data_IF_710673692953
#
_entry.id   IF_710673692953
#
_cell.length_a   1.000
_cell.length_b   1.000
_cell.length_c   1.000
_cell.angle_alpha   90.00
_cell.angle_beta   90.00
_cell.angle_gamma   90.00
#
_symmetry.space_group_name_H-M   'P 1'
#
loop_
_entity.id
_entity.type
_entity.pdbx_description
1 polymer ?
#
# COMPACT_ATOMS: atom_id res chain seq x y z
N UNK A 1 -40.39 9.86 15.73
CA UNK A 1 -39.29 10.49 15.55
C UNK A 1 -38.04 10.07 14.32
N UNK A 2 -37.61 10.57 13.55
CA UNK A 2 -36.99 10.26 13.07
C UNK A 2 -35.36 10.56 13.49
N UNK A 3 -34.86 9.05 13.78
CA UNK A 3 -33.50 8.76 14.34
C UNK A 3 -32.14 10.39 13.10
N UNK A 4 -31.16 10.69 13.75
CA UNK A 4 -30.62 11.58 13.21
C UNK A 4 -29.28 10.70 13.00
N UNK A 5 -29.19 10.32 11.92
CA UNK A 5 -27.79 9.60 11.72
C UNK A 5 -26.27 10.57 11.73
N UNK A 6 -25.34 10.55 12.41
CA UNK A 6 -24.15 11.18 12.34
C UNK A 6 -22.97 10.04 12.14
N UNK A 7 -22.12 10.05 11.00
CA UNK A 7 -21.02 9.49 10.53
C UNK A 7 -19.60 9.84 10.87
N UNK A 8 -18.96 9.23 11.17
CA UNK A 8 -17.27 9.58 11.69
C UNK A 8 -16.30 8.83 10.10
N UNK A 9 -15.04 9.02 10.65
CA UNK A 9 -14.38 8.37 9.43
C UNK A 9 -13.31 8.11 10.41
N UNK A 10 -12.72 6.83 10.54
CA UNK A 10 -11.38 6.32 10.27
C UNK A 10 -10.31 6.53 9.46
N UNK A 11 -10.13 7.06 9.41
CA UNK A 11 -8.68 7.51 8.17
C UNK A 11 -7.67 6.83 8.71
N UNK A 12 -7.45 5.82 8.16
CA UNK A 12 -6.17 4.53 8.54
C UNK A 12 -4.98 4.98 6.96
N UNK A 13 -3.84 5.11 7.75
CA UNK A 13 -2.71 5.22 6.86
C UNK A 13 -1.47 4.42 7.33
N UNK A 14 -1.75 3.07 6.32
CA UNK A 14 -0.78 2.20 6.99
C UNK A 14 -1.21 1.99 8.41
N UNK A 15 -0.23 2.33 9.81
CA UNK A 15 -0.32 1.69 10.90
C UNK A 15 -1.26 2.78 12.17
N UNK A 16 -1.35 4.09 11.36
CA UNK A 16 -1.71 4.68 11.63
C UNK A 16 -3.02 5.47 11.71
N UNK A 17 -4.18 5.80 12.37
CA UNK A 17 -5.08 6.40 12.32
C UNK A 17 -4.94 8.35 12.59
N UNK A 18 -5.40 8.89 11.81
CA UNK A 18 -5.88 10.23 11.84
C UNK A 18 -6.96 10.71 12.39
N UNK A 19 -6.82 11.43 13.67
CA UNK A 19 -7.57 12.19 14.81
C UNK A 19 -7.67 13.75 14.63
N UNK A 20 -8.72 14.19 14.75
CA UNK A 20 -9.06 15.41 14.97
C UNK A 20 -9.21 15.95 16.37
N UNK A 21 -8.37 17.06 16.39
CA UNK A 21 -8.68 18.01 17.71
C UNK A 21 -10.04 19.22 17.51
N UNK A 22 -11.13 18.45 18.35
CA UNK A 22 -12.16 19.74 18.18
C UNK A 22 -11.71 21.19 18.62
N UNK A 23 -12.82 22.04 18.06
CA UNK A 23 -12.32 23.55 18.53
C UNK A 23 -13.34 23.76 19.19
N UNK A 24 -14.34 23.12 19.19
CA UNK A 24 -15.77 23.76 19.44
C UNK A 24 -16.82 22.47 19.98
N UNK A 25 -18.02 22.77 20.43
CA UNK A 25 -18.42 23.71 21.56
C UNK A 25 -17.26 23.73 22.58
N UNK A 26 -17.66 24.24 23.82
CA UNK A 26 -16.37 24.89 24.61
C UNK A 26 -16.25 23.18 25.45
N UNK A 27 -17.37 22.88 25.81
CA UNK A 27 -17.31 21.57 26.76
C UNK A 27 -16.82 20.57 25.90
N UNK A 28 -16.90 20.28 24.45
CA UNK A 28 -15.53 19.68 23.92
C UNK A 28 -14.42 19.79 23.26
N UNK A 29 -14.31 21.04 23.37
CA UNK A 29 -12.68 21.61 22.91
C UNK A 29 -11.52 21.17 23.48
N UNK A 30 -10.95 20.44 22.71
CA UNK A 30 -9.57 19.77 22.87
C UNK A 30 -9.88 18.64 23.24
N UNK A 31 -10.83 17.57 22.97
CA UNK A 31 -10.81 16.49 23.04
C UNK A 31 -10.54 16.20 21.57
N UNK A 32 -10.49 14.56 21.45
CA UNK A 32 -10.00 14.24 19.93
C UNK A 32 -10.94 13.44 19.90
N UNK A 33 -11.28 13.43 18.25
CA UNK A 33 -12.50 12.67 17.31
C UNK A 33 -11.92 12.17 16.18
N UNK A 34 -12.86 10.96 15.74
CA UNK A 34 -12.83 10.76 14.56
C UNK A 34 -13.41 11.66 13.50
N UNK A 35 -13.12 12.84 12.73
CA UNK A 35 -13.45 13.80 11.86
C UNK A 35 -15.01 13.32 10.78
N UNK A 36 -15.98 13.98 10.97
CA UNK A 36 -17.10 13.38 10.44
C UNK A 36 -18.54 14.67 11.16
N UNK A 37 -19.98 14.30 10.37
CA UNK A 37 -20.99 15.09 10.77
C UNK A 37 -22.31 14.45 9.95
N UNK A 38 -23.15 15.05 9.81
CA UNK A 38 -24.52 14.54 10.04
C UNK A 38 -24.76 14.03 8.17
N UNK A 39 -25.86 13.29 8.34
CA UNK A 39 -26.72 12.00 7.37
C UNK A 39 -27.45 13.49 6.95
N UNK A 40 -27.71 14.23 5.79
CA UNK A 40 -28.53 15.08 4.93
C UNK A 40 -29.51 14.15 4.46
N UNK A 41 -31.01 14.48 4.67
CA UNK A 41 -32.52 13.80 4.14
C UNK A 41 -31.57 13.08 3.24
N UNK A 42 -32.19 11.97 2.59
CA UNK A 42 -31.98 11.07 1.48
C UNK A 42 -31.03 11.18 0.98
N UNK A 43 -29.44 11.19 1.66
CA UNK A 43 -27.92 11.01 1.40
C UNK A 43 -27.80 9.80 2.08
N UNK A 44 -26.98 8.89 1.85
CA UNK A 44 -26.28 7.66 2.20
C UNK A 44 -24.91 7.83 3.35
N UNK A 45 -25.15 6.90 3.99
CA UNK A 45 -23.77 7.52 5.38
C UNK A 45 -22.35 7.62 4.70
N UNK A 46 -22.61 6.49 3.42
CA UNK A 46 -21.00 6.78 2.78
C UNK A 46 -21.05 8.33 2.38
N UNK A 47 -21.89 8.46 1.24
CA UNK A 47 -22.01 10.08 0.77
C UNK A 47 -21.84 11.07 1.43
N UNK A 48 -22.58 11.42 2.90
CA UNK A 48 -21.99 12.07 3.70
C UNK A 48 -20.99 12.25 4.48
N UNK A 49 -20.35 10.25 4.93
CA UNK A 49 -19.30 11.28 5.37
C UNK A 49 -18.23 11.11 4.63
N UNK A 50 -18.51 11.19 3.31
CA UNK A 50 -17.59 11.52 1.98
C UNK A 50 -16.97 13.23 1.69
N UNK A 51 -18.17 13.70 2.46
CA UNK A 51 -18.73 15.11 2.03
C UNK A 51 -18.18 15.80 3.03
N UNK A 52 -18.24 15.38 4.48
CA UNK A 52 -17.97 15.72 5.67
C UNK A 52 -16.21 15.94 5.74
N UNK A 53 -15.81 14.78 5.18
CA UNK A 53 -14.04 14.95 5.27
C UNK A 53 -13.51 15.78 4.16
N UNK A 54 -14.21 16.04 2.87
CA UNK A 54 -14.00 16.99 2.12
C UNK A 54 -13.90 18.35 2.75
N UNK A 55 -14.84 18.48 3.31
CA UNK A 55 -15.36 19.81 3.83
C UNK A 55 -14.28 20.59 5.28
N UNK A 56 -14.36 19.38 6.16
CA UNK A 56 -13.70 19.33 7.39
C UNK A 56 -12.37 19.26 7.10
N UNK A 57 -11.60 18.57 6.85
CA UNK A 57 -10.29 17.94 6.14
C UNK A 57 -9.56 18.46 4.57
N UNK A 58 -10.44 18.50 3.42
CA UNK A 58 -9.76 18.89 2.07
C UNK A 58 -9.70 17.88 1.51
N UNK A 59 -10.19 16.53 1.45
CA UNK A 59 -9.39 15.15 1.52
C UNK A 59 -10.61 14.49 0.57
N UNK A 60 -10.25 13.88 -0.39
CA UNK A 60 -11.06 12.96 -1.29
C UNK A 60 -11.09 11.46 -0.44
N UNK A 61 -11.89 10.28 -0.26
CA UNK A 61 -12.07 9.15 0.40
C UNK A 61 -12.99 8.41 -0.33
N UNK A 62 -12.57 7.27 0.17
CA UNK A 62 -13.45 6.16 -0.58
C UNK A 62 -13.99 5.28 1.04
N UNK A 63 -15.22 4.90 1.16
CA UNK A 63 -15.61 5.06 2.55
C UNK A 63 -15.50 3.53 2.67
N UNK A 64 -15.07 2.22 3.26
CA UNK A 64 -14.95 1.28 3.22
C UNK A 64 -15.77 0.73 4.47
N UNK A 65 -15.71 -0.96 5.08
CA UNK A 65 -16.68 -1.30 6.10
C UNK A 65 -17.04 -0.36 7.74
N UNK A 66 -17.88 -0.38 8.22
CA UNK A 66 -18.15 -0.11 9.64
C UNK A 66 -16.84 -0.67 10.40
N UNK A 67 -16.98 0.59 11.26
CA UNK A 67 -16.12 0.08 12.99
C UNK A 67 -16.87 0.09 14.20
N UNK A 68 -16.72 -1.33 14.64
CA UNK A 68 -17.50 -1.49 15.85
C UNK A 68 -18.88 -1.27 15.35
N UNK A 69 -20.18 -0.88 16.76
CA UNK A 69 -21.31 -0.96 17.05
C UNK A 69 -21.61 0.58 16.89
N UNK A 70 -22.77 0.80 16.57
CA UNK A 70 -23.37 2.13 17.02
C UNK A 70 -23.80 2.62 18.05
N UNK A 71 -23.09 3.59 18.70
CA UNK A 71 -22.67 4.90 19.72
C UNK A 71 -24.33 6.02 19.63
N UNK A 72 -24.87 5.89 20.73
CA UNK A 72 -26.01 6.42 21.01
C UNK A 72 -25.94 7.83 21.56
N UNK A 73 -25.78 8.86 20.70
CA UNK A 73 -25.77 10.09 21.64
C UNK A 73 -26.95 10.67 22.29
N UNK A 74 -27.72 10.43 22.05
CA UNK A 74 -28.73 10.50 22.67
C UNK A 74 -30.37 9.67 22.07
N UNK A 75 -31.01 10.15 22.43
CA UNK A 75 -32.53 9.24 22.18
C UNK A 75 -32.88 9.01 20.89
N UNK A 76 -32.39 10.42 20.30
CA UNK A 76 -33.07 10.48 18.87
C UNK A 76 -31.88 10.66 18.13
N UNK A 77 -30.51 10.37 18.02
CA UNK A 77 -29.42 10.58 17.49
C UNK A 77 -28.29 9.65 17.73
N UNK A 78 -27.90 8.88 16.62
CA UNK A 78 -26.92 7.45 16.26
C UNK A 78 -25.73 8.17 15.68
N UNK A 79 -24.07 7.65 16.39
CA UNK A 79 -23.30 7.84 15.68
C UNK A 79 -22.41 6.35 15.53
N UNK A 80 -22.03 6.57 14.02
CA UNK A 80 -21.60 5.71 13.31
C UNK A 80 -20.48 5.64 12.99
N UNK A 81 -19.47 4.87 13.19
CA UNK A 81 -17.68 4.73 12.69
C UNK A 81 -17.86 4.28 11.21
N UNK A 82 -16.57 4.56 10.06
CA UNK A 82 -16.63 3.95 9.28
C UNK A 82 -14.68 3.95 8.69
N UNK A 83 -14.19 2.67 8.20
CA UNK A 83 -13.21 2.87 7.83
C UNK A 83 -12.97 3.72 6.88
N UNK A 84 -11.78 4.34 6.47
CA UNK A 84 -11.73 5.36 5.05
C UNK A 84 -10.41 5.48 4.70
N UNK A 85 -10.58 5.49 3.24
CA UNK A 85 -9.09 5.49 2.72
C UNK A 85 -9.24 6.53 1.90
N UNK A 86 -7.91 7.65 2.30
CA UNK A 86 -7.63 8.55 1.30
C UNK A 86 -7.78 8.34 -0.11
N UNK A 87 -8.16 8.72 -1.03
CA UNK A 87 -7.94 8.88 -2.47
C UNK A 87 -7.23 9.63 -3.52
N UNK A 88 -7.15 11.13 -2.61
CA UNK A 88 -7.09 12.75 -3.22
C UNK A 88 -6.93 13.68 -2.24
N UNK A 89 -6.77 14.80 -2.77
CA UNK A 89 -6.40 15.88 -1.54
C UNK A 89 -5.67 16.18 -0.74
N UNK A 90 -5.03 17.32 0.09
CA UNK A 90 -4.30 17.60 0.90
C UNK A 90 -4.90 17.62 1.98
N UNK A 91 -4.57 16.93 3.34
CA UNK A 91 -4.64 17.41 4.75
C UNK A 91 -5.04 19.10 5.41
N UNK A 92 -6.09 19.81 5.44
CA UNK A 92 -5.94 20.79 6.39
C UNK A 92 -7.09 20.79 7.54
N UNK A 93 -7.01 21.15 8.17
CA UNK A 93 -7.46 21.50 9.52
C UNK A 93 -8.28 22.19 9.78
N UNK A 94 -9.74 22.47 8.68
CA UNK A 94 -10.69 23.77 8.55
C UNK A 94 -11.51 23.91 9.57
N UNK A 95 -12.12 22.96 10.10
CA UNK A 95 -12.94 23.02 11.37
C UNK A 95 -11.89 22.75 12.63
N UNK A 96 -11.35 22.02 12.87
CA UNK A 96 -10.53 21.22 14.05
C UNK A 96 -9.48 22.25 14.51
N UNK A 97 -8.97 22.22 15.41
CA UNK A 97 -7.31 22.69 15.94
C UNK A 97 -6.40 22.08 15.71
N UNK A 98 -6.48 20.90 15.06
CA UNK A 98 -5.11 20.24 15.12
C UNK A 98 -5.70 18.76 14.47
N UNK A 99 -4.93 18.29 13.51
CA UNK A 99 -4.65 16.81 12.99
C UNK A 99 -3.76 16.80 13.67
N UNK A 100 -3.83 14.98 13.92
CA UNK A 100 -2.15 14.00 14.32
C UNK A 100 -2.73 12.85 14.16
N UNK A 101 -1.45 11.93 13.23
CA UNK A 101 -1.05 10.69 13.45
C UNK A 101 -1.07 10.18 14.46
N UNK A 102 -1.48 9.15 15.14
CA UNK A 102 -1.41 8.27 15.92
C UNK A 102 -1.58 6.87 15.95
N UNK A 103 -0.72 5.78 16.52
CA UNK A 103 -0.27 4.47 16.90
C UNK A 103 -1.19 3.75 17.15
N UNK A 104 -1.43 2.34 17.25
CA UNK A 104 -2.40 1.72 18.09
C UNK A 104 -2.11 2.01 19.97
N UNK A 105 -0.46 1.91 20.31
CA UNK A 105 0.00 2.34 21.36
C UNK A 105 -0.80 4.16 22.06
N UNK A 106 -0.90 4.68 21.23
CA UNK A 106 -1.66 6.08 21.82
C UNK A 106 -2.84 6.05 21.61
N UNK A 107 -3.74 5.49 21.84
CA UNK A 107 -5.02 5.16 21.69
C UNK A 107 -5.86 5.20 22.76
N UNK A 108 -5.25 5.02 23.82
CA UNK A 108 -5.82 4.81 25.10
C UNK A 108 -5.36 5.60 25.94
N UNK A 109 -4.19 6.92 25.54
CA UNK A 109 -3.82 7.60 26.45
C UNK A 109 -4.01 9.20 25.75
N UNK A 110 -5.23 8.87 24.84
CA UNK A 110 -5.83 9.73 24.14
C UNK A 110 -7.06 10.49 24.79
N UNK A 111 -7.13 11.76 24.96
CA UNK A 111 -8.32 12.53 25.13
C UNK A 111 -9.43 12.52 24.23
N UNK A 112 -10.30 11.34 24.48
CA UNK A 112 -10.88 11.18 23.10
C UNK A 112 -12.70 11.92 23.52
N UNK A 113 -13.28 12.53 23.12
CA UNK A 113 -14.65 12.54 22.99
C UNK A 113 -15.36 11.18 24.10
N UNK A 114 -16.04 11.78 24.33
CA UNK A 114 -16.77 10.08 25.36
C UNK A 114 -17.37 9.13 24.14
N UNK A 115 -18.33 9.93 23.09
CA UNK A 115 -18.84 8.81 22.44
C UNK A 115 -17.79 8.19 21.26
N UNK A 116 -16.81 9.03 21.30
CA UNK A 116 -15.50 7.90 19.86
C UNK A 116 -14.72 6.56 20.94
N UNK A 117 -14.81 6.93 22.12
CA UNK A 117 -13.64 6.11 22.94
C UNK A 117 -14.53 5.03 23.02
N UNK A 118 -15.52 4.77 22.50
CA UNK A 118 -15.82 3.07 22.47
C UNK A 118 -15.99 2.14 21.51
N UNK A 119 -15.10 3.21 20.23
CA UNK A 119 -14.69 2.40 19.22
C UNK A 119 -13.09 2.10 19.55
N UNK A 120 -12.50 2.40 21.05
CA UNK A 120 -10.33 2.58 20.82
C UNK A 120 -10.40 0.64 20.95
N UNK A 121 -11.05 -0.08 21.14
CA UNK A 121 -10.73 -1.43 21.20
C UNK A 121 -10.58 -2.05 19.13
N UNK A 122 -11.83 -1.56 18.87
CA UNK A 122 -12.02 -1.95 17.70
C UNK A 122 -10.68 -1.15 16.61
N UNK A 123 -10.30 0.31 16.82
CA UNK A 123 -9.54 1.12 16.01
C UNK A 123 -8.05 0.37 16.11
N UNK A 124 -7.84 -0.22 17.83
CA UNK A 124 -6.54 -0.58 17.85
C UNK A 124 -6.70 -1.96 16.96
N UNK A 125 -7.48 -2.68 17.08
CA UNK A 125 -7.77 -4.32 16.14
C UNK A 125 -7.89 -3.71 14.87
N UNK A 126 -8.46 -2.40 14.12
CA UNK A 126 -8.70 -1.68 12.75
C UNK A 126 -6.57 -1.41 12.28
N UNK A 127 -6.30 -1.28 13.33
CA UNK A 127 -4.45 -0.79 13.31
C UNK A 127 -3.64 -1.45 13.15
N UNK A 128 -3.67 -2.61 13.91
CA UNK A 128 -3.42 -4.05 13.99
C UNK A 128 -3.46 -5.18 12.67
N UNK A 129 -4.98 -5.13 12.41
CA UNK A 129 -5.07 -5.74 10.90
C UNK A 129 -4.62 -4.74 9.51
N UNK A 130 -3.66 -4.21 9.59
CA UNK A 130 -3.25 -3.01 8.73
C UNK A 130 -1.97 -4.88 7.94
N UNK A 131 -1.47 -4.60 6.79
CA UNK A 131 -0.76 -5.70 6.54
C UNK A 131 0.93 -5.25 7.36
N UNK A 132 0.82 -6.27 7.74
CA UNK A 132 2.37 -6.46 8.22
C UNK A 132 3.59 -6.77 6.99
N UNK A 133 4.60 -5.75 7.26
CA UNK A 133 5.58 -6.03 6.25
C UNK A 133 6.29 -7.15 6.82
N UNK A 134 7.37 -8.33 6.67
CA UNK A 134 7.99 -8.83 6.94
C UNK A 134 8.35 -9.66 5.85
N UNK A 135 9.61 -10.25 6.62
CA UNK A 135 10.58 -11.24 5.12
C UNK A 135 9.73 -12.30 5.12
N UNK A 136 9.74 -12.55 3.43
CA UNK A 136 8.95 -13.54 3.25
C UNK A 136 9.55 -15.32 3.37
N UNK A 137 8.93 -16.10 4.09
CA UNK A 137 8.85 -17.51 4.35
C UNK A 137 8.60 -18.44 2.89
N UNK A 138 8.74 -19.69 2.87
CA UNK A 138 8.50 -20.53 1.56
C UNK A 138 7.03 -21.05 1.72
N UNK A 139 6.43 -20.66 2.79
CA UNK A 139 4.75 -20.82 2.08
C UNK A 139 4.20 -19.54 1.38
N UNK A 140 5.21 -18.12 1.00
CA UNK A 140 4.61 -17.40 0.64
C UNK A 140 4.91 -17.40 -0.65
N UNK A 141 5.85 -18.47 -1.29
CA UNK A 141 5.93 -18.08 -2.40
C UNK A 141 5.27 -17.95 -3.38
N UNK A 142 4.39 -19.04 -3.51
CA UNK A 142 2.91 -18.99 -4.48
C UNK A 142 2.41 -17.65 -4.62
N UNK A 143 2.09 -17.07 -3.40
CA UNK A 143 1.37 -15.64 -3.42
C UNK A 143 2.53 -14.66 -3.40
N UNK A 144 3.69 -14.54 -3.59
CA UNK A 144 4.64 -13.54 -4.03
C UNK A 144 4.41 -13.78 -6.05
N UNK A 145 4.50 -15.11 -6.21
CA UNK A 145 4.37 -15.41 -8.02
C UNK A 145 2.99 -14.62 -8.26
N UNK A 146 1.63 -14.89 -7.64
CA UNK A 146 0.68 -14.51 -7.76
C UNK A 146 0.45 -13.07 -7.88
N UNK A 147 1.12 -12.00 -7.09
CA UNK A 147 1.22 -10.41 -6.79
C UNK A 147 1.84 -10.13 -8.12
N UNK A 148 3.06 -10.82 -8.24
CA UNK A 148 3.72 -10.39 -9.38
C UNK A 148 3.39 -10.22 -10.68
N UNK A 149 2.49 -11.52 -10.62
CA UNK A 149 1.71 -12.03 -12.17
C UNK A 149 0.47 -10.77 -12.19
N UNK A 150 0.01 -10.64 -11.10
CA UNK A 150 -1.13 -9.67 -10.68
C UNK A 150 -0.84 -8.13 -11.39
N UNK A 151 0.06 -7.66 -10.70
CA UNK A 151 1.30 -6.15 -10.68
C UNK A 151 1.03 -6.02 -12.13
N UNK A 152 1.95 -7.29 -12.64
CA UNK A 152 2.40 -6.89 -14.37
C UNK A 152 1.36 -7.72 -15.23
N UNK A 153 0.41 -7.94 -15.29
CA UNK A 153 -0.68 -8.47 -15.75
C UNK A 153 -0.35 -8.31 -17.35
N UNK A 154 -0.42 -6.91 -17.32
CA UNK A 154 -0.31 -6.55 -18.51
C UNK A 154 1.15 -7.17 -19.60
N UNK A 155 1.83 -6.89 -19.20
CA UNK A 155 3.51 -7.22 -19.70
C UNK A 155 3.57 -8.56 -20.03
N UNK A 156 3.01 -10.05 -18.81
CA UNK A 156 2.71 -11.01 -18.95
C UNK A 156 1.73 -11.88 -20.00
N UNK A 157 0.57 -10.74 -20.23
CA UNK A 157 -0.38 -11.33 -21.02
C UNK A 157 0.03 -11.36 -22.92
N UNK A 158 1.43 -10.49 -22.58
CA UNK A 158 2.34 -10.61 -24.21
C UNK A 158 2.79 -12.22 -24.26
N UNK A 159 2.81 -12.85 -23.19
CA UNK A 159 3.35 -14.40 -23.17
C UNK A 159 2.17 -15.31 -23.05
N UNK A 160 1.12 -14.91 -22.74
CA UNK A 160 -0.20 -15.93 -22.37
C UNK A 160 -1.39 -15.33 -21.71
N UNK A 161 -2.14 -15.72 -22.15
CA UNK A 161 -3.78 -15.46 -21.63
C UNK A 161 -3.78 -15.76 -20.70
N UNK A 162 -3.56 -17.08 -20.13
CA UNK A 162 -3.83 -18.18 -19.04
C UNK A 162 -3.25 -17.25 -17.77
N UNK A 163 -3.26 -16.25 -17.23
CA UNK A 163 -2.71 -16.26 -15.74
C UNK A 163 -1.89 -16.93 -14.78
N UNK A 164 -2.83 -18.30 -14.47
CA UNK A 164 -2.57 -19.11 -13.53
C UNK A 164 -1.39 -20.16 -14.61
N UNK A 165 -1.29 -20.05 -15.44
CA UNK A 165 -0.55 -21.25 -15.61
C UNK A 165 0.98 -20.47 -16.04
N UNK A 166 1.16 -18.74 -16.14
CA UNK A 166 2.16 -17.82 -16.03
C UNK A 166 2.15 -17.93 -14.28
N UNK A 167 1.70 -17.94 -13.41
CA UNK A 167 1.71 -17.64 -11.88
C UNK A 167 2.26 -18.89 -11.42
N UNK A 168 1.97 -20.36 -12.21
CA UNK A 168 2.79 -21.54 -11.74
C UNK A 168 3.90 -21.77 -12.65
N UNK A 169 4.42 -21.24 -13.62
CA UNK A 169 5.60 -20.79 -14.15
C UNK A 169 6.69 -20.07 -13.52
N UNK A 170 6.39 -18.71 -13.01
CA UNK A 170 6.49 -17.79 -12.30
C UNK A 170 7.55 -18.29 -10.72
N UNK A 171 6.31 -19.10 -10.04
CA UNK A 171 6.74 -19.68 -9.07
C UNK A 171 7.87 -20.28 -8.37
N UNK A 172 8.56 -21.44 -9.22
CA UNK A 172 9.52 -21.89 -8.89
C UNK A 172 11.06 -20.89 -9.30
N UNK A 173 10.49 -19.97 -9.57
CA UNK A 173 11.30 -18.84 -9.82
C UNK A 173 11.81 -18.07 -9.06
N UNK A 174 10.89 -17.92 -8.04
CA UNK A 174 11.12 -17.02 -6.78
C UNK A 174 11.94 -17.34 -5.61
N UNK A 175 13.15 -16.18 -5.63
CA UNK A 175 14.25 -16.71 -4.45
C UNK A 175 13.85 -15.93 -3.19
N UNK A 176 12.83 -16.93 -1.86
CA UNK A 176 12.02 -16.56 -1.36
C UNK A 176 12.77 -14.97 0.00
N UNK A 177 14.45 -15.62 -0.15
CA UNK A 177 14.85 -14.78 1.00
C UNK A 177 15.62 -13.70 0.46
N UNK A 178 14.98 -12.99 -0.46
CA UNK A 178 15.00 -12.14 -1.16
C UNK A 178 14.23 -11.21 -0.92
N UNK A 179 12.90 -11.81 -0.68
CA UNK A 179 11.64 -11.17 -0.90
C UNK A 179 11.31 -10.51 0.92
N UNK A 180 10.52 -9.46 0.79
CA UNK A 180 9.72 -9.25 1.93
C UNK A 180 7.80 -9.02 1.67
N UNK A 181 6.99 -9.65 2.24
CA UNK A 181 6.03 -9.59 1.83
C UNK A 181 5.00 -8.14 2.61
N UNK A 182 4.03 -7.99 2.09
CA UNK A 182 2.67 -7.64 2.94
C UNK A 182 1.77 -8.80 3.60
N UNK A 183 1.94 -9.20 4.24
CA UNK A 183 0.58 -9.72 4.49
C UNK A 183 -0.25 -9.01 5.53
N UNK A 184 -1.27 -9.76 5.01
CA UNK A 184 -2.86 -9.58 5.75
C UNK A 184 -3.55 -10.60 6.05
N UNK A 185 -3.30 -11.18 7.18
CA UNK A 185 -3.73 -12.40 7.79
C UNK A 185 -3.72 -13.67 6.98
N UNK A 186 -2.31 -13.45 6.35
CA UNK A 186 -2.24 -14.73 5.48
C UNK A 186 -1.76 -14.53 4.27
N UNK A 187 -2.58 -13.65 3.82
CA UNK A 187 -2.80 -13.45 2.37
C UNK A 187 -1.73 -12.51 2.27
N UNK A 188 -1.02 -12.63 1.05
CA UNK A 188 0.19 -12.24 0.47
C UNK A 188 -0.79 -10.68 -0.83
N UNK A 189 -0.67 -9.53 0.08
CA UNK A 189 -1.15 -9.03 -0.77
C UNK A 189 -0.22 -7.72 -1.30
N UNK A 190 1.20 -7.73 -1.16
CA UNK A 190 1.96 -7.07 -1.75
C UNK A 190 3.47 -8.10 -1.33
N UNK A 191 4.31 -6.98 -2.47
CA UNK A 191 5.82 -8.35 -2.49
C UNK A 191 6.87 -6.96 -2.77
N UNK A 192 8.00 -6.92 -2.18
CA UNK A 192 9.04 -6.08 -2.47
C UNK A 192 10.46 -7.17 -2.70
N UNK A 193 11.29 -7.32 -3.63
CA UNK A 193 12.39 -8.08 -3.59
C UNK A 193 13.26 -7.01 -3.33
N UNK A 194 14.41 -7.21 -2.23
CA UNK A 194 15.74 -6.00 -2.39
C UNK A 194 16.79 -7.40 -2.19
N UNK A 195 17.67 -6.70 -3.07
CA UNK A 195 18.89 -7.84 -3.79
C UNK A 195 20.48 -6.81 -3.46
N UNK A 196 21.24 -7.94 -3.56
CA UNK A 196 22.82 -7.37 -3.72
C UNK A 196 23.46 -7.99 -4.58
N UNK A 197 24.74 -7.62 -4.57
CA UNK A 197 25.85 -8.23 -5.48
C UNK A 197 25.70 -10.02 -5.43
N UNK A 198 25.38 -10.38 -4.30
CA UNK A 198 25.54 -11.88 -3.75
C UNK A 198 24.38 -12.73 -4.66
N UNK A 199 23.38 -11.98 -5.60
CA UNK A 199 22.15 -12.92 -5.92
C UNK A 199 20.93 -12.12 -6.52
N UNK A 200 20.21 -12.30 -7.26
CA UNK A 200 19.12 -11.84 -7.56
C UNK A 200 17.62 -12.69 -7.23
N UNK A 201 16.69 -11.84 -7.38
CA UNK A 201 15.57 -12.38 -6.68
C UNK A 201 15.00 -13.38 -7.52
N UNK A 202 14.62 -13.35 -8.23
CA UNK A 202 14.45 -14.49 -9.67
C UNK A 202 15.10 -15.17 -10.47
N UNK A 203 15.21 -16.47 -10.25
CA UNK A 203 15.94 -17.71 -11.31
C UNK A 203 14.92 -18.02 -12.53
N UNK A 204 14.81 -17.76 -13.40
CA UNK A 204 14.21 -18.22 -14.78
C UNK A 204 14.67 -19.22 -15.14
N UNK A 205 13.58 -20.44 -15.07
CA UNK A 205 14.20 -21.74 -16.01
C UNK A 205 13.27 -22.32 -17.21
N UNK A 206 13.87 -22.12 -18.25
CA UNK A 206 13.34 -22.19 -19.28
C UNK A 206 12.27 -23.90 -19.26
N UNK A 207 12.64 -24.52 -18.30
CA UNK A 207 11.94 -26.16 -18.29
C UNK A 207 10.52 -25.82 -17.10
N UNK A 208 11.06 -25.10 -16.52
CA UNK A 208 9.60 -24.22 -15.65
C UNK A 208 8.39 -23.61 -16.41
N UNK A 209 8.93 -22.94 -17.33
CA UNK A 209 8.28 -22.26 -18.57
C UNK A 209 7.63 -22.68 -19.41
N UNK A 210 8.50 -23.85 -20.14
CA UNK A 210 8.00 -24.90 -21.22
C UNK A 210 6.78 -25.88 -20.49
N UNK A 211 6.91 -26.35 -19.40
CA UNK A 211 5.97 -27.04 -18.46
C UNK A 211 4.78 -26.56 -18.18
N UNK A 212 4.28 -25.23 -18.30
CA UNK A 212 3.14 -24.57 -17.80
C UNK A 212 2.76 -24.17 -19.20
N UNK A 213 3.36 -23.11 -20.02
CA UNK A 213 2.44 -22.12 -21.17
C UNK A 213 2.85 -23.04 -22.64
N UNK A 214 3.51 -24.36 -22.42
CA UNK A 214 3.96 -24.87 -24.30
C UNK A 214 5.31 -24.57 -24.06
N UNK A 215 5.92 -25.86 -24.92
CA UNK A 215 7.38 -26.35 -25.46
C UNK A 215 7.79 -24.37 -26.21
N UNK A 216 7.66 -23.84 -27.17
CA UNK A 216 7.78 -22.91 -27.89
C UNK A 216 7.44 -21.47 -27.38
N UNK A 217 6.21 -21.52 -26.55
CA UNK A 217 6.05 -20.25 -26.05
C UNK A 217 6.96 -20.24 -24.78
N UNK A 218 6.69 -21.18 -23.63
CA UNK A 218 7.93 -21.14 -22.76
C UNK A 218 9.41 -20.83 -23.11
N UNK A 219 9.92 -21.31 -24.09
CA UNK A 219 11.28 -21.36 -24.18
C UNK A 219 11.59 -19.81 -24.72
N UNK A 220 10.58 -19.23 -25.60
CA UNK A 220 10.80 -17.80 -25.63
C UNK A 220 10.47 -16.94 -24.72
N UNK A 221 9.24 -17.01 -23.84
CA UNK A 221 9.28 -16.51 -22.69
C UNK A 221 10.15 -16.07 -21.34
N UNK A 222 10.95 -17.43 -21.27
CA UNK A 222 12.30 -17.99 -20.69
C UNK A 222 13.79 -16.89 -21.44
N UNK A 223 13.68 -16.58 -22.41
CA UNK A 223 14.18 -16.19 -22.54
C UNK A 223 14.42 -14.67 -23.09
N UNK A 224 13.10 -13.76 -22.93
CA UNK A 224 13.05 -12.78 -22.67
C UNK A 224 13.28 -12.20 -21.75
N UNK A 225 12.87 -13.17 -20.60
CA UNK A 225 12.70 -12.81 -19.24
C UNK A 225 13.98 -12.71 -18.23
N UNK A 226 14.59 -14.13 -18.99
CA UNK A 226 16.07 -14.01 -17.78
C UNK A 226 17.16 -12.97 -18.21
N UNK A 227 17.72 -12.32 -18.77
CA UNK A 227 18.24 -11.59 -19.16
C UNK A 227 18.00 -9.92 -17.80
N UNK A 228 17.04 -9.66 -17.84
CA UNK A 228 16.32 -8.93 -17.42
C UNK A 228 16.46 -9.27 -15.67
N UNK A 229 16.18 -10.19 -15.14
CA UNK A 229 15.91 -10.77 -13.70
C UNK A 229 17.30 -11.95 -13.66
N UNK A 230 18.60 -11.75 -14.49
CA UNK A 230 19.21 -12.79 -14.12
C UNK A 230 20.74 -12.21 -14.20
N UNK A 231 20.74 -11.17 -14.82
CA UNK A 231 21.74 -10.15 -14.89
C UNK A 231 22.45 -9.88 -13.56
N UNK A 232 24.04 -9.82 -13.21
CA UNK A 232 24.75 -9.31 -12.34
C UNK A 232 24.85 -8.33 -11.79
N UNK A 233 24.27 -8.00 -10.58
CA UNK A 233 24.31 -6.48 -10.05
C UNK A 233 25.85 -6.06 -9.52
N UNK A 234 26.18 -5.05 -9.55
CA UNK A 234 27.20 -4.58 -9.42
C UNK A 234 27.31 -3.66 -8.24
N UNK A 235 26.54 -3.21 -7.33
CA UNK A 235 26.56 -2.77 -6.16
C UNK A 235 28.01 -2.90 -5.08
N UNK A 236 28.25 -1.93 -4.47
CA UNK A 236 28.62 -2.13 -2.87
C UNK A 236 27.81 -2.69 -1.91
N UNK A 237 28.76 -3.70 -0.73
CA UNK A 237 27.84 -4.61 -0.03
C UNK A 237 27.12 -3.38 0.52
N UNK A 238 27.32 -2.26 0.88
CA UNK A 238 26.16 -1.42 1.70
C UNK A 238 24.78 -1.04 1.07
N UNK A 239 24.88 -1.50 -0.16
CA UNK A 239 23.66 -1.23 -1.51
C UNK A 239 22.93 -2.30 -1.26
N UNK A 240 21.45 -1.81 -0.80
CA UNK A 240 19.81 -2.86 -1.29
C UNK A 240 19.89 -2.18 -2.49
N UNK A 241 19.21 -2.66 -3.43
CA UNK A 241 18.92 -2.67 -4.59
C UNK A 241 17.73 -3.29 -4.47
N UNK A 242 16.39 -2.23 -4.63
CA UNK A 242 15.21 -2.85 -4.81
C UNK A 242 14.79 -3.00 -6.56
N UNK A 243 14.87 -4.12 -6.54
CA UNK A 243 14.56 -5.27 -7.63
C UNK A 243 12.79 -5.41 -8.46
N UNK A 244 11.86 -5.11 -7.48
CA UNK A 244 11.00 -5.50 -8.06
C UNK A 244 10.11 -4.93 -6.59
N UNK A 245 8.80 -3.99 -7.18
CA UNK A 245 7.86 -3.77 -6.08
C UNK A 245 7.01 -4.21 -7.09
N UNK A 246 5.49 -4.34 -6.09
CA UNK A 246 4.55 -5.47 -6.87
C UNK A 246 3.39 -5.70 -5.62
N UNK A 247 2.08 -5.01 -6.06
CA UNK A 247 1.17 -4.71 -5.26
C UNK A 247 -0.15 -5.20 -5.57
N UNK A 248 -0.97 -6.12 -5.68
CA UNK A 248 -2.36 -6.99 -6.14
C UNK A 248 -3.07 -5.74 -6.31
N UNK A 249 -3.94 -5.48 -7.33
CA UNK A 249 -4.59 -4.94 -7.60
C UNK A 249 -5.89 -4.40 -6.86
N UNK A 250 -6.28 -5.80 -5.93
CA UNK A 250 -7.10 -5.34 -4.91
C UNK A 250 -6.61 -4.32 -3.73
N UNK A 251 -5.97 -4.44 -3.47
CA UNK A 251 -4.81 -4.01 -2.57
C UNK A 251 -4.33 -2.55 -2.96
N UNK A 252 -4.08 -2.03 -3.99
CA UNK A 252 -3.52 -0.14 -4.46
C UNK A 252 -4.23 0.50 -3.93
N UNK A 253 -3.46 1.60 -4.07
CA UNK A 253 -3.85 3.12 -3.60
C UNK A 253 -4.15 2.94 -1.88
N UNK A 254 -3.41 2.01 -1.28
CA UNK A 254 -3.87 1.73 0.07
C UNK A 254 -2.23 1.99 0.81
N UNK A 255 -1.30 2.41 -0.07
CA UNK A 255 -0.41 2.56 1.27
C UNK A 255 0.70 1.49 1.09
N UNK A 256 0.63 0.43 0.32
CA UNK A 256 1.22 -0.76 0.32
C UNK A 256 2.70 -0.97 -0.48
N UNK A 257 2.84 -0.02 -1.40
CA UNK A 257 3.78 -0.03 -1.87
C UNK A 257 5.09 0.68 -0.87
N UNK A 258 4.63 2.07 -0.41
CA UNK A 258 5.30 3.00 0.52
C UNK A 258 5.30 2.04 1.83
N UNK A 259 4.75 1.37 2.58
CA UNK A 259 5.16 0.55 3.55
C UNK A 259 6.19 -0.96 3.19
N UNK A 260 5.89 -1.18 1.89
CA UNK A 260 6.78 -2.13 1.41
C UNK A 260 8.57 -1.89 1.89
N UNK A 261 8.74 -0.36 0.75
CA UNK A 261 9.92 0.15 0.58
C UNK A 261 10.29 0.50 1.99
N UNK A 262 9.63 0.75 3.15
CA UNK A 262 9.68 1.65 4.52
C UNK A 262 10.24 0.52 5.26
N UNK A 263 9.28 -0.93 4.99
CA UNK A 263 9.76 -2.36 5.62
C UNK A 263 11.18 -2.39 5.56
N UNK A 264 11.29 -2.40 4.45
CA UNK A 264 13.16 -2.82 3.44
C UNK A 264 14.10 -2.15 4.03
N UNK A 265 13.66 -0.92 3.83
CA UNK A 265 14.93 0.56 5.02
C UNK A 265 15.04 -0.62 5.73
N UNK A 266 13.59 -0.64 7.19
CA UNK A 266 13.69 -0.48 8.35
C UNK A 266 14.54 -1.78 8.59
N UNK A 267 14.45 -2.74 7.82
CA UNK A 267 14.75 -4.01 8.34
C UNK A 267 15.84 -4.67 7.99
N UNK A 268 16.22 -4.23 6.83
CA UNK A 268 18.22 -4.60 6.27
C UNK A 268 18.89 -3.77 6.80
N UNK A 269 20.52 -4.37 6.60
CA UNK A 269 21.43 -4.06 7.16
C UNK A 269 22.20 -3.15 6.33
N UNK A 270 21.29 -2.78 5.12
CA UNK A 270 21.82 -1.83 3.94
C UNK A 270 21.89 -0.23 4.78
N UNK A 271 22.81 0.23 3.91
CA UNK A 271 22.73 2.13 4.23
C UNK A 271 22.42 2.68 3.07
N UNK A 272 22.91 2.18 2.02
CA UNK A 272 22.16 2.89 0.56
C UNK A 272 20.72 2.14 0.38
N UNK A 273 20.56 2.21 -0.86
CA UNK A 273 19.18 1.93 -1.42
C UNK A 273 19.29 2.78 -2.46
N UNK A 274 18.97 1.28 -4.09
CA UNK A 274 18.64 1.94 -5.43
C UNK A 274 17.56 1.00 -5.73
N UNK A 275 17.60 1.95 -6.84
CA UNK A 275 16.09 1.47 -7.16
C UNK A 275 16.38 1.70 -8.92
N UNK A 276 15.43 1.50 -9.67
CA UNK A 276 15.16 2.05 -11.05
C UNK A 276 13.86 1.72 -11.15
N UNK A 277 12.84 2.56 -12.15
CA UNK A 277 11.36 3.27 -12.51
C UNK A 277 11.79 3.58 -14.06
N UNK A 278 10.50 3.40 -14.19
CA UNK A 278 10.14 4.01 -15.84
C UNK A 278 9.96 5.38 -15.85
N UNK A 279 9.78 6.19 -16.82
CA UNK A 279 9.49 7.53 -17.16
C UNK A 279 8.19 7.59 -16.69
N UNK A 280 6.93 6.41 -17.34
CA UNK A 280 6.26 6.96 -17.76
C UNK A 280 5.46 6.22 -16.25
N UNK A 281 6.07 5.62 -14.99
CA UNK A 281 5.43 4.95 -14.12
C UNK A 281 5.30 6.63 -12.95
N UNK A 282 4.61 7.40 -13.21
CA UNK A 282 4.53 8.37 -12.26
C UNK A 282 4.30 7.93 -11.30
N UNK A 283 2.60 7.09 -10.69
CA UNK A 283 2.81 6.81 -9.67
C UNK A 283 3.86 6.13 -8.29
N UNK A 284 4.80 5.53 -9.29
CA UNK A 284 5.61 5.16 -8.27
C UNK A 284 6.74 6.04 -8.38
N UNK A 285 7.41 6.30 -9.21
CA UNK A 285 8.31 7.49 -8.68
C UNK A 285 7.81 9.05 -7.65
N UNK A 286 6.30 9.22 -7.78
CA UNK A 286 5.76 9.96 -6.63
C UNK A 286 5.90 9.45 -4.98
N UNK A 287 6.31 7.82 -5.17
CA UNK A 287 5.69 7.33 -4.16
C UNK A 287 7.19 7.35 -3.26
N UNK A 288 8.02 7.03 -4.33
CA UNK A 288 9.52 7.00 -3.81
C UNK A 288 9.63 8.17 -3.54
N UNK A 289 9.53 9.44 -4.25
CA UNK A 289 9.97 10.89 -3.61
C UNK A 289 9.51 10.61 -2.29
N UNK A 290 8.70 10.73 -1.96
CA UNK A 290 7.72 10.97 -0.73
C UNK A 290 8.64 10.29 0.65
N UNK A 291 8.96 8.73 0.14
CA UNK A 291 10.20 8.18 1.02
C UNK A 291 11.09 8.93 1.37
N UNK A 292 11.69 9.49 0.38
CA UNK A 292 13.27 10.20 0.18
C UNK A 292 14.09 9.97 -0.74
N UNK A 293 13.35 9.06 -1.54
CA UNK A 293 14.12 8.64 -2.82
C UNK A 293 15.00 9.68 -3.80
N UNK A 294 15.66 10.32 -4.46
CA UNK A 294 16.61 11.27 -5.36
C UNK A 294 16.45 10.31 -6.54
N UNK A 295 16.75 11.27 -7.59
CA UNK A 295 16.76 10.71 -8.91
C UNK A 295 18.36 11.17 -9.02
N UNK A 296 18.88 9.67 -8.94
CA UNK A 296 20.86 9.69 -9.39
C UNK A 296 20.99 10.06 -10.78
N UNK A 297 20.02 9.18 -12.00
CA UNK A 297 20.68 8.69 -12.85
C UNK A 297 19.33 8.69 -14.69
N UNK A 298 19.51 8.95 -15.27
CA UNK A 298 18.22 8.46 -16.25
C UNK A 298 19.68 7.98 -17.33
N UNK A 299 19.03 6.45 -17.68
CA UNK A 299 19.35 6.04 -19.19
C UNK A 299 18.46 5.71 -19.96
N UNK A 300 18.27 6.31 -21.42
CA UNK A 300 17.64 6.35 -22.41
C UNK A 300 17.02 4.65 -22.76
N UNK A 301 16.36 4.15 -22.95
CA UNK A 301 15.97 2.88 -23.49
C UNK A 301 16.06 2.45 -24.67
N UNK A 302 16.78 1.58 -25.08
CA UNK A 302 17.19 1.23 -26.70
C UNK A 302 15.26 0.28 -27.01
N UNK A 303 14.89 0.66 -28.16
CA UNK A 303 13.78 0.52 -28.76
C UNK A 303 12.33 0.85 -27.66
N UNK A 304 12.46 1.94 -27.05
CA UNK A 304 11.25 2.38 -26.22
C UNK A 304 9.87 2.67 -26.91
N UNK A 305 10.01 2.74 -27.89
CA UNK A 305 8.56 2.41 -28.24
C UNK A 305 7.63 1.65 -28.47
N UNK A 306 8.48 0.21 -28.58
CA UNK A 306 7.95 -1.02 -28.36
C UNK A 306 7.31 -1.46 -26.90
N UNK A 307 8.86 -0.65 -26.12
CA UNK A 307 8.62 -1.22 -24.86
C UNK A 307 7.24 -0.12 -24.17
N UNK A 308 6.84 1.18 -24.56
CA UNK A 308 6.14 1.62 -24.00
C UNK A 308 6.71 2.85 -22.88
N UNK A 309 8.04 2.68 -22.89
CA UNK A 309 8.33 3.96 -22.19
C UNK A 309 9.94 4.13 -23.07
N UNK A 310 10.37 5.51 -22.77
CA UNK A 310 11.62 6.42 -23.03
C UNK A 310 13.00 5.78 -22.29
N UNK A 311 12.75 6.09 -20.42
CA UNK A 311 13.95 6.54 -20.11
C UNK A 311 13.83 5.35 -19.12
N UNK A 312 14.79 4.93 -18.35
CA UNK A 312 14.85 4.54 -17.13
C UNK A 312 15.62 5.10 -16.09
N UNK A 313 14.82 5.94 -15.02
CA UNK A 313 15.21 6.35 -13.67
C UNK A 313 15.56 5.93 -12.61
N UNK A 314 17.16 5.75 -12.42
CA UNK A 314 17.42 5.24 -11.48
C UNK A 314 17.30 6.18 -10.13
N UNK A 315 16.99 6.01 -9.04
CA UNK A 315 16.51 6.67 -7.89
C UNK A 315 17.36 5.87 -6.40
N UNK A 316 17.87 6.56 -5.85
CA UNK A 316 19.06 6.30 -4.75
C UNK A 316 18.30 7.32 -3.52
N UNK A 317 18.14 6.59 -2.22
CA UNK A 317 18.08 6.72 -0.56
C UNK A 317 19.61 6.21 0.04
N UNK A 318 19.94 7.07 0.89
CA UNK A 318 20.63 6.67 1.69
C UNK A 318 20.02 6.73 3.43
N UNK A 319 20.13 6.39 3.91
CA UNK A 319 19.70 6.04 5.55
C UNK A 319 20.32 7.35 6.65
#
# INVERSE_FOLDING_TARGET
VSNQIVVAGALISGSLLLVAQRARPPELAGLWELPGGKVSAGESDATALARELHEELGVEVTVGPRIGADVALNESTTLRAYRVTQTGGALHPNDHRALRWIGADELDGLAWVPADRAWVDELALALQTGPTVRPAVEADRAGIAAVIVDAYRREFSTLSRNMENVTAALTPAVEVARFFVADRRGDVIGAIACTDHTGRAMRIRATDWRGHIGFVRGALAARILAPQWMSQLEYPDATGYIELVAVAERARRQGIATRLVEGVIAQTRYTDFELEVTDVNMPARECYRKIGFVEVRRKKEKFGRIKGFRERIYMQYTR
#
